data_IF_580522503294
#
_entry.id   IF_580522503294
#
_cell.length_a   1.000
_cell.length_b   1.000
_cell.length_c   1.000
_cell.angle_alpha   90.00
_cell.angle_beta   90.00
_cell.angle_gamma   90.00
#
_symmetry.space_group_name_H-M   'P 1'
#
loop_
_entity.id
_entity.type
_entity.pdbx_description
1 polymer ?
#
# COMPACT_ATOMS: atom_id res chain seq x y z
N UNK A 1 -8.16 15.40 6.20
CA UNK A 1 -9.60 15.90 5.64
C UNK A 1 -10.33 16.46 6.69
N UNK A 2 -11.12 15.19 7.52
CA UNK A 2 -12.16 15.39 8.20
C UNK A 2 -12.25 16.55 9.40
N UNK A 3 -10.67 16.52 9.79
CA UNK A 3 -10.49 17.65 11.29
C UNK A 3 -10.39 18.73 10.75
N UNK A 4 -9.53 18.97 9.53
CA UNK A 4 -8.92 20.65 8.86
C UNK A 4 -10.91 21.29 8.45
N UNK A 5 -11.84 20.28 8.15
CA UNK A 5 -13.38 20.91 7.47
C UNK A 5 -13.84 21.02 9.35
N UNK A 6 -13.96 20.25 10.03
CA UNK A 6 -14.43 20.44 11.53
C UNK A 6 -13.82 21.66 12.46
N UNK A 7 -12.65 21.87 12.17
CA UNK A 7 -11.75 22.33 13.51
C UNK A 7 -10.56 22.87 12.80
N UNK A 8 -10.57 24.34 11.65
CA UNK A 8 -9.61 24.20 10.96
C UNK A 8 -8.39 24.54 11.97
N UNK A 9 -8.61 25.72 12.49
CA UNK A 9 -7.99 26.60 13.32
C UNK A 9 -7.27 25.31 14.45
N UNK A 10 -7.56 24.51 15.05
CA UNK A 10 -6.82 23.65 16.36
C UNK A 10 -6.37 22.63 15.42
N UNK A 11 -6.70 21.94 14.25
CA UNK A 11 -5.87 21.21 13.42
C UNK A 11 -5.01 21.50 12.99
N UNK A 12 -5.21 22.61 12.17
CA UNK A 12 -3.60 23.26 11.61
C UNK A 12 -2.66 23.99 12.55
N UNK A 13 -3.18 24.41 13.69
CA UNK A 13 -1.68 25.23 14.95
C UNK A 13 -1.50 23.53 15.63
N UNK A 14 -2.05 22.75 15.70
CA UNK A 14 -1.41 21.20 16.24
C UNK A 14 -0.93 20.54 15.20
N UNK A 15 -1.35 20.40 13.68
CA UNK A 15 -0.74 19.67 12.71
C UNK A 15 0.32 20.17 12.00
N UNK A 16 0.67 21.64 11.44
CA UNK A 16 1.15 21.98 11.02
C UNK A 16 2.56 21.76 11.31
N UNK A 17 2.99 22.04 12.87
CA UNK A 17 4.38 22.18 13.68
C UNK A 17 4.96 20.95 13.28
N UNK A 18 3.68 20.13 13.84
CA UNK A 18 4.15 18.37 14.35
C UNK A 18 4.50 17.60 13.02
N UNK A 19 3.75 17.78 11.57
CA UNK A 19 4.29 17.59 10.57
C UNK A 19 5.76 18.38 9.79
N UNK A 20 5.73 19.58 10.17
CA UNK A 20 6.94 20.33 10.05
C UNK A 20 8.12 19.87 10.49
N UNK A 21 8.59 19.58 11.60
CA UNK A 21 9.48 18.69 12.57
C UNK A 21 9.93 17.97 10.97
N UNK A 22 9.25 16.66 10.55
CA UNK A 22 10.38 15.23 10.06
C UNK A 22 10.36 15.81 8.46
N UNK A 23 9.57 16.56 8.28
CA UNK A 23 9.48 17.63 6.72
C UNK A 23 11.25 17.98 6.43
N UNK A 24 11.35 19.00 7.54
CA UNK A 24 12.97 19.79 7.85
C UNK A 24 13.59 18.75 7.94
N UNK A 25 13.56 17.80 8.98
CA UNK A 25 14.80 16.74 8.92
C UNK A 25 14.93 16.13 7.80
N UNK A 26 13.82 16.28 6.47
CA UNK A 26 13.69 15.19 5.57
C UNK A 26 14.56 16.07 4.14
N UNK A 27 14.43 17.29 4.73
CA UNK A 27 15.10 17.95 3.66
C UNK A 27 16.06 18.73 3.77
N UNK A 28 16.55 18.86 5.03
CA UNK A 28 17.70 18.95 6.13
C UNK A 28 19.04 18.01 5.56
N UNK A 29 18.14 16.57 5.94
CA UNK A 29 19.21 15.33 5.58
C UNK A 29 19.37 14.98 3.94
N UNK A 30 18.76 15.13 3.38
CA UNK A 30 18.80 15.50 1.56
C UNK A 30 19.35 16.74 0.96
N UNK A 31 19.93 17.72 1.76
CA UNK A 31 20.94 18.91 1.53
C UNK A 31 21.81 18.75 1.96
N UNK A 32 22.30 17.55 3.47
CA UNK A 32 23.40 17.48 3.62
C UNK A 32 24.22 16.28 3.07
N UNK A 33 23.11 15.67 2.01
CA UNK A 33 24.08 14.22 1.60
C UNK A 33 23.98 14.46 -0.01
N UNK A 34 23.05 15.61 -0.92
CA UNK A 34 23.39 15.46 -2.03
C UNK A 34 23.82 17.32 -1.99
N UNK A 35 23.62 17.93 -1.52
CA UNK A 35 23.87 19.84 -2.00
C UNK A 35 22.20 19.83 -2.17
N UNK A 36 21.34 19.50 -2.19
CA UNK A 36 20.10 19.77 -3.20
C UNK A 36 18.99 19.14 -2.06
N UNK A 37 18.00 20.48 -1.77
CA UNK A 37 16.87 20.20 -1.55
C UNK A 37 15.37 18.87 -1.67
N UNK A 38 16.19 18.57 -2.94
CA UNK A 38 15.31 17.52 -4.04
C UNK A 38 15.34 15.99 -3.14
N UNK A 39 14.47 14.93 -3.31
CA UNK A 39 14.91 13.86 -3.06
C UNK A 39 15.26 12.93 -4.00
N UNK A 40 16.61 12.14 -3.40
CA UNK A 40 17.24 11.53 -4.80
C UNK A 40 16.73 10.76 -5.41
N UNK A 41 15.31 9.72 -4.95
CA UNK A 41 14.77 9.34 -5.79
C UNK A 41 13.95 10.00 -7.10
N UNK A 42 13.69 11.61 -7.00
CA UNK A 42 13.63 12.08 -7.96
C UNK A 42 14.56 12.10 -9.10
N UNK A 43 15.62 11.42 -9.22
CA UNK A 43 17.08 11.54 -10.15
C UNK A 43 16.81 10.33 -10.88
N UNK A 44 15.74 9.31 -10.15
CA UNK A 44 15.46 7.91 -11.11
C UNK A 44 15.19 7.96 -12.87
N UNK A 45 15.72 7.08 -13.39
CA UNK A 45 15.80 7.20 -14.34
C UNK A 45 17.02 8.08 -15.27
N UNK A 46 17.42 9.18 -14.23
CA UNK A 46 18.44 10.03 -15.07
C UNK A 46 20.20 9.41 -14.58
N UNK A 47 21.11 9.79 -15.29
CA UNK A 47 22.76 9.00 -15.19
C UNK A 47 22.91 9.03 -13.59
N UNK A 48 22.29 9.64 -12.06
CA UNK A 48 22.39 9.37 -11.11
C UNK A 48 22.38 8.06 -10.78
N UNK A 49 21.60 7.42 -11.30
CA UNK A 49 20.91 5.73 -11.53
C UNK A 49 21.23 5.10 -12.46
N UNK A 50 21.81 5.64 -13.63
CA UNK A 50 22.14 4.78 -14.56
C UNK A 50 23.75 5.18 -15.38
N UNK A 51 24.43 4.77 -14.02
CA UNK A 51 26.14 5.21 -14.23
C UNK A 51 27.00 3.57 -14.64
N UNK A 52 27.39 3.75 -15.32
CA UNK A 52 28.37 2.13 -15.99
C UNK A 52 28.37 1.16 -14.40
N UNK A 53 27.64 0.01 -14.58
CA UNK A 53 27.34 -1.52 -13.65
C UNK A 53 26.08 -1.02 -12.50
N UNK A 54 25.90 0.07 -12.53
CA UNK A 54 24.39 0.17 -11.97
C UNK A 54 23.66 -0.89 -12.60
N UNK A 55 22.71 -1.22 -11.08
CA UNK A 55 21.60 -2.02 -11.46
C UNK A 55 20.59 -1.32 -12.46
N UNK A 56 20.37 -0.25 -12.07
CA UNK A 56 19.17 0.54 -12.81
C UNK A 56 19.45 0.58 -14.06
N UNK A 57 20.71 0.71 -14.75
CA UNK A 57 21.06 0.45 -16.17
C UNK A 57 20.60 -0.78 -17.14
N UNK A 58 19.99 -0.19 -18.10
CA UNK A 58 20.14 -1.64 -18.86
C UNK A 58 20.88 -1.96 -20.30
N UNK A 59 21.38 -2.92 -19.78
CA UNK A 59 22.84 -3.35 -19.92
C UNK A 59 22.10 -4.97 -20.91
N UNK A 60 21.88 -4.60 -22.70
CA UNK A 60 21.55 -5.71 -22.95
C UNK A 60 22.47 -6.88 -23.65
N UNK A 61 23.95 -7.16 -22.53
CA UNK A 61 24.71 -7.80 -22.83
C UNK A 61 24.53 -8.91 -21.22
N UNK A 62 23.69 -8.26 -20.49
CA UNK A 62 23.35 -8.67 -19.06
C UNK A 62 21.79 -8.79 -18.79
N UNK A 63 21.70 -10.72 -18.30
CA UNK A 63 20.33 -10.73 -17.98
C UNK A 63 19.92 -9.97 -16.48
N UNK A 64 18.43 -9.18 -16.67
CA UNK A 64 17.97 -8.09 -16.02
C UNK A 64 16.95 -9.41 -15.22
N UNK A 65 17.05 -9.52 -14.04
CA UNK A 65 16.24 -10.35 -13.28
C UNK A 65 15.95 -10.07 -11.97
N UNK A 66 14.69 -10.34 -11.25
CA UNK A 66 13.81 -9.97 -10.46
C UNK A 66 12.64 -8.74 -10.22
N UNK A 67 12.42 -8.58 -9.53
CA UNK A 67 10.75 -7.88 -8.91
C UNK A 67 11.13 -6.77 -9.64
N UNK A 68 12.32 -5.85 -9.87
CA UNK A 68 12.34 -4.35 -10.23
C UNK A 68 12.14 -4.47 -11.96
N UNK A 69 12.51 -5.42 -12.51
CA UNK A 69 12.04 -6.24 -13.83
C UNK A 69 10.77 -6.76 -14.45
N UNK A 70 10.07 -7.12 -12.77
CA UNK A 70 8.85 -7.38 -13.64
C UNK A 70 8.00 -7.10 -14.98
N UNK A 71 7.91 -5.70 -14.95
CA UNK A 71 7.47 -5.31 -16.24
C UNK A 71 7.95 -5.76 -17.38
N UNK A 72 9.16 -6.15 -17.58
CA UNK A 72 9.29 -7.02 -19.02
C UNK A 72 8.68 -8.29 -19.57
N UNK A 73 8.35 -8.60 -18.18
CA UNK A 73 7.35 -9.94 -18.08
C UNK A 73 5.85 -9.78 -18.25
N UNK A 74 5.87 -8.90 -17.72
CA UNK A 74 4.21 -8.14 -16.95
C UNK A 74 3.78 -7.33 -17.69
N UNK A 75 2.31 -7.52 -18.61
CA UNK A 75 1.57 -6.68 -18.82
C UNK A 75 0.73 -5.79 -17.53
N UNK A 76 -0.07 -4.48 -17.81
CA UNK A 76 -0.19 -3.37 -16.73
C UNK A 76 -1.72 -4.11 -16.41
N UNK A 77 -2.55 -5.21 -16.70
CA UNK A 77 -3.38 -5.98 -16.04
C UNK A 77 -2.92 -7.16 -15.27
N UNK A 78 -1.79 -7.92 -15.38
CA UNK A 78 -0.98 -8.99 -14.80
C UNK A 78 -0.28 -7.95 -13.38
N UNK A 79 -0.23 -6.44 -13.49
CA UNK A 79 0.35 -5.80 -12.66
C UNK A 79 -0.87 -5.66 -11.31
N UNK A 80 -1.68 -4.90 -12.11
CA UNK A 80 -2.92 -4.90 -11.35
C UNK A 80 -3.41 -5.77 -10.65
N UNK A 81 -3.72 -7.31 -10.88
CA UNK A 81 -3.83 -8.79 -10.56
C UNK A 81 -3.12 -9.16 -9.62
N UNK A 82 -1.40 -8.72 -9.70
CA UNK A 82 -0.64 -8.97 -8.56
C UNK A 82 -0.57 -7.76 -7.52
N UNK A 83 -0.96 -6.98 -7.27
CA UNK A 83 -1.29 -5.96 -6.53
C UNK A 83 -2.27 -6.10 -5.77
N UNK A 84 -3.50 -6.60 -5.92
CA UNK A 84 -4.78 -6.94 -5.85
C UNK A 84 -4.67 -8.46 -5.27
N UNK A 85 -3.96 -9.46 -5.80
CA UNK A 85 -4.53 -10.75 -5.39
C UNK A 85 -3.66 -12.01 -5.81
N UNK A 86 -2.56 -11.28 -6.68
CA UNK A 86 -1.54 -12.30 -6.49
C UNK A 86 -0.19 -12.44 -5.87
N UNK A 87 1.06 -12.48 -6.06
CA UNK A 87 1.96 -12.69 -4.79
C UNK A 87 2.22 -11.16 -3.91
N UNK A 88 1.96 -10.15 -4.49
CA UNK A 88 1.94 -8.77 -3.56
C UNK A 88 0.50 -8.30 -3.26
N UNK A 89 -0.48 -9.12 -3.34
CA UNK A 89 -1.99 -9.12 -3.68
C UNK A 89 -2.26 -8.50 -2.24
N UNK A 90 -2.82 -7.23 -2.16
CA UNK A 90 -3.21 -6.79 -0.79
C UNK A 90 -4.15 -8.02 0.08
N UNK A 91 -5.32 -8.48 -0.73
CA UNK A 91 -6.20 -9.32 -0.38
C UNK A 91 -5.63 -10.76 -0.16
N UNK A 92 -4.87 -11.20 -0.84
CA UNK A 92 -4.24 -12.87 -0.75
C UNK A 92 -3.51 -12.54 0.67
N UNK A 93 -2.43 -11.45 1.04
CA UNK A 93 -1.37 -11.70 1.67
C UNK A 93 -2.35 -11.01 2.88
N UNK A 94 -3.31 -10.46 3.10
CA UNK A 94 -4.13 -9.49 4.29
C UNK A 94 -5.31 -9.54 3.85
N UNK A 95 -6.01 -10.71 3.66
CA UNK A 95 -7.79 -10.69 3.42
C UNK A 95 -8.49 -10.82 4.68
N UNK A 96 -7.73 -10.06 5.73
CA UNK A 96 -8.84 -9.25 6.37
C UNK A 96 -9.33 -7.78 5.89
N UNK A 97 -8.35 -7.49 5.04
CA UNK A 97 -8.79 -6.45 4.51
C UNK A 97 -9.93 -6.68 3.77
N UNK A 98 -10.63 -7.13 3.00
CA UNK A 98 -12.05 -7.50 2.31
C UNK A 98 -12.83 -6.86 3.78
N UNK A 99 -12.48 -7.34 4.73
CA UNK A 99 -13.51 -6.82 5.82
C UNK A 99 -13.51 -5.45 5.37
N UNK A 100 -12.59 -4.51 5.49
CA UNK A 100 -12.90 -3.39 5.54
C UNK A 100 -13.09 -2.85 4.27
N UNK A 101 -13.15 -3.38 2.62
CA UNK A 101 -14.27 -3.37 1.99
C UNK A 101 -15.45 -3.31 1.98
N UNK A 102 -16.28 -4.22 2.44
CA UNK A 102 -17.83 -4.57 2.97
C UNK A 102 -17.64 -3.73 4.12
N UNK A 103 -16.99 -2.84 4.81
CA UNK A 103 -17.35 -1.47 5.71
C UNK A 103 -17.46 -0.42 5.08
N UNK A 104 -16.06 0.23 4.06
CA UNK A 104 -16.56 0.65 3.21
C UNK A 104 -18.17 0.82 2.61
N UNK A 105 -18.06 0.01 2.23
CA UNK A 105 -19.86 -0.31 1.35
C UNK A 105 -20.86 -0.34 1.76
N UNK A 106 -20.84 -0.51 3.13
CA UNK A 106 -22.13 -0.43 4.53
C UNK A 106 -22.00 0.98 4.92
N UNK A 107 -20.66 1.52 4.85
CA UNK A 107 -20.86 2.74 5.81
C UNK A 107 -21.43 3.54 4.56
N UNK A 108 -21.18 3.43 3.26
CA UNK A 108 -21.67 4.47 2.33
C UNK A 108 -23.27 4.01 2.03
N UNK A 109 -23.91 2.90 1.87
CA UNK A 109 -25.19 3.00 1.68
C UNK A 109 -26.05 2.65 2.75
N UNK A 110 -25.66 2.10 4.03
CA UNK A 110 -26.68 2.19 5.58
C UNK A 110 -26.59 3.42 6.33
N UNK A 111 -25.12 4.16 6.13
CA UNK A 111 -25.30 5.50 7.58
C UNK A 111 -25.96 6.63 6.58
N UNK A 112 -27.28 6.83 7.27
CA UNK A 112 -27.97 7.67 6.80
C UNK A 112 -27.75 9.13 7.66
N UNK A 113 -27.30 10.49 6.99
CA UNK A 113 -26.50 11.28 7.69
C UNK A 113 -27.53 12.03 9.11
N UNK A 114 -29.04 11.77 9.23
CA UNK A 114 -29.30 11.48 10.63
C UNK A 114 -28.81 11.31 11.96
N UNK A 115 -28.48 10.07 12.05
CA UNK A 115 -27.64 9.69 13.37
C UNK A 115 -26.17 9.96 13.45
N UNK A 116 -25.93 10.73 14.78
CA UNK A 116 -24.39 10.99 14.99
C UNK A 116 -23.67 10.04 15.22
N UNK A 117 -24.01 8.53 15.72
CA UNK A 117 -23.03 7.91 15.46
C UNK A 117 -22.58 7.36 13.98
N UNK A 118 -23.51 7.18 12.97
CA UNK A 118 -23.52 7.08 11.36
C UNK A 118 -22.63 8.55 10.97
N UNK A 119 -22.26 9.46 11.03
CA UNK A 119 -21.73 10.29 10.68
C UNK A 119 -20.34 9.85 10.40
N UNK A 120 -19.64 9.66 11.27
CA UNK A 120 -18.24 9.53 11.60
C UNK A 120 -17.71 8.02 10.70
N UNK A 121 -18.71 7.38 10.80
CA UNK A 121 -18.53 6.12 9.24
C UNK A 121 -18.58 6.25 7.94
N UNK A 122 -19.50 6.97 7.97
CA UNK A 122 -19.51 7.39 6.46
C UNK A 122 -18.72 8.24 5.88
N UNK A 123 -18.23 9.13 6.85
CA UNK A 123 -16.96 9.72 6.49
C UNK A 123 -15.25 9.16 6.50
N UNK A 124 -14.97 7.89 7.40
CA UNK A 124 -14.45 7.02 7.30
C UNK A 124 -14.61 6.20 6.03
N UNK A 125 -15.50 5.67 5.95
CA UNK A 125 -16.04 4.90 4.63
C UNK A 125 -15.25 5.68 3.16
N UNK A 126 -15.84 7.15 3.38
CA UNK A 126 -15.57 7.71 2.36
C UNK A 126 -14.11 8.07 1.60
N UNK A 127 -13.40 8.75 2.74
CA UNK A 127 -11.92 8.73 2.66
C UNK A 127 -11.05 7.53 2.40
N UNK A 128 -11.43 6.68 2.96
CA UNK A 128 -10.83 5.39 2.84
C UNK A 128 -10.90 4.82 1.82
N UNK A 129 -11.97 4.72 1.30
CA UNK A 129 -12.34 4.40 -0.42
C UNK A 129 -12.07 5.39 -1.28
N UNK A 130 -12.04 6.65 -1.60
CA UNK A 130 -11.60 7.34 -2.28
C UNK A 130 -9.42 7.66 -1.96
N UNK A 131 -9.24 7.54 -0.98
CA UNK A 131 -7.82 7.18 -0.75
C UNK A 131 -6.91 6.22 -1.63
N UNK A 132 -8.06 4.56 -1.27
CA UNK A 132 -7.72 3.42 -2.04
C UNK A 132 -7.70 3.80 -3.22
N UNK A 133 -8.95 4.08 -3.78
CA UNK A 133 -8.99 4.51 -5.34
C UNK A 133 -7.94 5.18 -6.08
N UNK A 134 -8.03 6.25 -5.44
CA UNK A 134 -6.79 7.29 -5.83
C UNK A 134 -5.28 6.68 -5.65
N UNK A 135 -5.02 6.17 -4.64
CA UNK A 135 -3.74 5.26 -4.92
C UNK A 135 -3.80 4.55 -5.58
N UNK A 136 -4.46 3.20 -5.92
CA UNK A 136 -4.31 2.38 -6.66
C UNK A 136 -4.72 2.50 -8.34
N UNK A 137 -4.73 3.62 -8.40
CA UNK A 137 -5.06 3.79 -10.08
C UNK A 137 -4.40 4.82 -10.09
N UNK A 138 -3.15 5.28 -9.75
CA UNK A 138 -2.02 6.37 -9.39
C UNK A 138 -1.11 5.09 -9.64
N UNK A 139 -1.14 4.02 -8.76
CA UNK A 139 0.10 2.85 -9.13
C UNK A 139 -0.68 2.38 -10.61
N UNK A 140 -1.34 1.51 -10.63
CA UNK A 140 -1.73 1.01 -12.27
C UNK A 140 -1.86 1.65 -13.32
N UNK A 141 -1.96 3.30 -13.51
CA UNK A 141 -2.60 3.99 -14.50
C UNK A 141 -1.29 5.03 -14.71
N UNK A 142 -0.70 6.04 -13.71
CA UNK A 142 0.04 7.10 -13.69
C UNK A 142 1.63 6.78 -13.54
N UNK A 143 1.93 5.64 -12.61
CA UNK A 143 3.52 5.13 -13.01
C UNK A 143 3.78 4.18 -14.17
N UNK A 144 5.46 5.31 -14.73
CA UNK A 144 5.55 4.80 -15.94
C UNK A 144 5.83 3.08 -15.64
N UNK A 145 5.96 2.49 -16.90
CA UNK A 145 5.89 0.91 -17.15
C UNK A 145 7.14 0.54 -16.13
N UNK A 146 8.22 0.73 -16.13
CA UNK A 146 9.39 0.59 -15.89
C UNK A 146 9.66 0.52 -14.39
N UNK A 147 8.90 1.56 -13.87
CA UNK A 147 9.14 1.55 -12.20
C UNK A 147 7.85 0.58 -11.76
N UNK A 148 6.85 -0.22 -12.13
CA UNK A 148 5.92 -1.01 -11.56
C UNK A 148 6.51 -2.00 -11.38
N UNK A 149 7.34 -2.25 -10.15
CA UNK A 149 7.71 -3.24 -9.46
C UNK A 149 7.19 -3.59 -8.13
N UNK A 150 5.97 -3.18 -8.06
CA UNK A 150 4.97 -3.30 -6.28
C UNK A 150 5.63 -3.14 -5.47
N UNK A 151 6.47 -2.01 -5.28
CA UNK A 151 7.53 -1.53 -4.66
C UNK A 151 8.62 -2.54 -4.17
N UNK A 152 9.25 -3.17 -5.03
CA UNK A 152 10.43 -3.44 -4.72
C UNK A 152 10.93 -5.23 -3.91
N UNK A 153 11.63 -5.09 -3.27
CA UNK A 153 11.67 -5.86 -2.50
C UNK A 153 11.01 -5.90 -1.14
N UNK A 154 9.99 -6.15 -0.71
CA UNK A 154 9.21 -5.87 0.49
C UNK A 154 8.87 -6.79 0.72
N UNK A 155 8.01 -7.56 1.53
CA UNK A 155 7.09 -8.23 2.27
C UNK A 155 5.46 -8.57 1.64
N UNK A 156 5.02 -7.24 0.89
CA UNK A 156 4.10 -6.94 0.24
C UNK A 156 4.38 -6.12 -0.56
N UNK A 157 2.70 -5.66 -1.14
CA UNK A 157 3.09 -4.02 -2.05
C UNK A 157 3.11 -2.82 -1.00
N UNK A 158 4.56 -2.97 -0.74
CA UNK A 158 4.92 -1.74 0.06
C UNK A 158 4.30 -0.49 0.00
N UNK A 159 3.68 0.14 -0.97
CA UNK A 159 3.00 1.39 -1.58
C UNK A 159 1.83 1.49 -1.04
N UNK A 160 1.23 0.42 -1.09
CA UNK A 160 0.00 0.28 -0.22
C UNK A 160 0.01 0.67 1.34
N UNK A 161 1.14 -0.37 2.22
CA UNK A 161 1.25 -0.59 3.37
C UNK A 161 0.56 0.76 4.60
N UNK A 162 0.99 2.39 3.81
CA UNK A 162 0.32 3.03 4.51
C UNK A 162 -0.93 3.28 4.84
N UNK A 163 -1.65 3.13 3.99
CA UNK A 163 -3.29 3.16 4.03
C UNK A 163 -4.19 2.08 4.94
N UNK A 164 -3.12 1.56 5.91
CA UNK A 164 -3.57 0.44 6.79
C UNK A 164 -4.28 1.03 7.93
N UNK A 165 -4.53 2.11 8.52
CA UNK A 165 -4.82 2.75 9.24
C UNK A 165 -6.10 3.26 9.10
N UNK A 166 -6.67 3.47 7.84
CA UNK A 166 -7.80 4.08 7.19
C UNK A 166 -8.24 2.34 6.60
N UNK A 167 -7.81 1.23 6.28
CA UNK A 167 -8.37 0.59 6.07
C UNK A 167 -8.92 -0.42 7.45
N UNK A 168 -8.45 -0.32 8.44
CA UNK A 168 -8.78 -0.84 10.19
C UNK A 168 -9.62 0.12 10.24
N UNK A 169 -9.60 1.26 10.48
CA UNK A 169 -11.27 1.99 10.57
C UNK A 169 -12.63 1.77 10.36
N UNK A 170 -11.93 1.40 8.64
CA UNK A 170 -13.21 1.26 7.81
C UNK A 170 -13.67 -0.15 7.85
N UNK A 171 -12.78 -1.34 8.50
CA UNK A 171 -13.39 -2.59 8.63
C UNK A 171 -14.45 -2.56 9.66
N UNK A 172 -14.55 -1.53 10.57
CA UNK A 172 -14.86 -1.79 12.40
C UNK A 172 -16.72 -2.20 12.39
N UNK A 173 -17.39 -1.97 11.15
CA UNK A 173 -18.61 -2.36 10.78
C UNK A 173 -18.94 -3.89 10.46
N UNK A 174 -18.03 -4.26 9.51
CA UNK A 174 -17.84 -5.31 9.07
C UNK A 174 -17.61 -6.44 10.06
N UNK A 175 -16.96 -5.82 11.24
CA UNK A 175 -16.19 -7.12 12.01
C UNK A 175 -17.27 -7.29 13.19
N UNK A 176 -17.91 -5.92 13.53
CA UNK A 176 -19.05 -5.72 14.20
C UNK A 176 -20.43 -6.77 14.12
N UNK A 177 -20.43 -7.06 12.50
CA UNK A 177 -21.20 -7.39 11.97
C UNK A 177 -21.08 -9.33 12.24
N UNK A 178 -20.11 -9.15 11.33
CA UNK A 178 -19.43 -11.10 11.70
C UNK A 178 -19.00 -11.08 13.16
N UNK A 179 -19.11 -10.49 14.42
CA UNK A 179 -18.65 -11.37 15.53
C UNK A 179 -19.75 -11.74 16.12
N UNK A 180 -21.31 -10.94 15.93
CA UNK A 180 -22.22 -11.41 16.59
C UNK A 180 -22.99 -12.43 15.49
N UNK A 181 -22.17 -13.46 15.07
CA UNK A 181 -22.20 -14.71 14.20
C UNK A 181 -21.57 -15.54 14.95
N UNK A 182 -21.58 -16.93 15.06
CA UNK A 182 -20.57 -17.66 15.56
C UNK A 182 -19.75 -18.27 14.24
N UNK A 183 -20.02 -18.49 12.82
CA UNK A 183 -19.36 -18.17 11.64
C UNK A 183 -18.25 -17.03 10.82
N UNK A 184 -19.07 -16.12 11.28
CA UNK A 184 -18.39 -15.01 11.12
C UNK A 184 -17.15 -14.95 12.16
N UNK A 185 -17.27 -14.90 13.29
CA UNK A 185 -16.20 -14.81 14.11
C UNK A 185 -15.40 -15.95 13.38
N UNK A 186 -15.23 -17.34 13.10
CA UNK A 186 -14.93 -17.75 12.55
C UNK A 186 -13.76 -17.48 11.07
N UNK A 187 -14.38 -17.26 10.38
CA UNK A 187 -14.28 -16.43 8.99
C UNK A 187 -13.29 -14.84 8.87
N UNK A 188 -13.39 -14.46 10.36
CA UNK A 188 -12.77 -13.22 10.57
C UNK A 188 -10.99 -13.70 11.19
N UNK A 189 -11.30 -14.45 11.86
CA UNK A 189 -10.21 -15.45 12.49
C UNK A 189 -9.36 -15.98 11.62
N UNK A 190 -9.97 -16.49 10.74
CA UNK A 190 -9.13 -17.37 9.34
C UNK A 190 -8.42 -15.96 8.73
N UNK A 191 -9.43 -14.72 8.32
CA UNK A 191 -8.46 -14.14 7.60
C UNK A 191 -7.27 -13.40 8.17
N UNK A 192 -8.06 -12.80 9.60
CA UNK A 192 -6.66 -12.59 10.46
C UNK A 192 -5.68 -13.52 10.63
N UNK A 193 -5.78 -14.73 10.93
CA UNK A 193 -4.64 -16.06 10.87
C UNK A 193 -3.53 -15.90 9.64
N UNK A 194 -4.39 -15.75 8.79
CA UNK A 194 -3.70 -15.63 7.11
C UNK A 194 -3.01 -14.06 7.11
N UNK A 195 -3.43 -13.32 7.80
CA UNK A 195 -2.77 -12.04 7.41
C UNK A 195 -1.87 -11.44 8.22
N UNK A 196 -1.67 -12.06 9.70
CA UNK A 196 -0.37 -12.12 10.33
C UNK A 196 0.42 -13.11 9.86
N UNK A 197 -0.02 -14.14 9.32
CA UNK A 197 1.24 -14.86 8.90
C UNK A 197 1.87 -14.55 7.24
N UNK A 198 1.28 -13.87 6.87
CA UNK A 198 2.08 -13.37 5.81
C UNK A 198 3.38 -12.26 6.32
N UNK A 199 2.12 -11.08 7.45
CA UNK A 199 3.58 -10.00 7.32
C UNK A 199 4.10 -10.78 8.36
N UNK A 200 4.08 -12.38 9.17
CA UNK A 200 5.25 -12.60 10.08
C UNK A 200 6.54 -13.74 9.07
N UNK A 201 5.69 -14.30 8.18
CA UNK A 201 7.05 -14.76 7.38
C UNK A 201 8.25 -14.43 7.36
N UNK A 202 8.10 -12.92 6.75
CA UNK A 202 9.54 -12.87 6.82
C UNK A 202 10.49 -12.22 7.93
N UNK A 203 9.61 -12.57 9.31
CA UNK A 203 10.27 -11.82 10.20
C UNK A 203 11.20 -11.31 11.00
N UNK A 204 12.30 -11.94 10.45
CA UNK A 204 13.86 -10.83 10.32
C UNK A 204 13.80 -10.14 9.48
N UNK A 205 13.67 -9.79 8.31
CA UNK A 205 13.79 -8.91 7.40
C UNK A 205 12.61 -8.19 6.35
N UNK A 206 11.82 -7.10 6.77
CA UNK A 206 10.62 -7.12 5.52
C UNK A 206 11.09 -6.56 4.43
N UNK A 207 12.66 -6.37 4.09
CA UNK A 207 12.78 -6.50 2.37
C UNK A 207 13.36 -7.73 1.87
N UNK A 208 12.30 -8.71 2.01
CA UNK A 208 12.05 -9.92 1.55
C UNK A 208 10.86 -10.38 0.59
N UNK A 209 10.79 -10.85 -0.38
CA UNK A 209 9.69 -11.56 -0.66
C UNK A 209 8.60 -12.01 -0.06
N UNK A 210 7.44 -12.01 -0.22
CA UNK A 210 6.15 -12.74 0.26
C UNK A 210 6.08 -14.01 0.33
N UNK A 211 5.87 -14.83 1.04
CA UNK A 211 5.26 -16.40 0.77
C UNK A 211 4.92 -16.72 -0.54
N UNK A 212 4.09 -16.04 -1.25
CA UNK A 212 2.97 -16.16 -2.04
C UNK A 212 4.12 -15.73 -3.31
N UNK A 213 4.85 -15.01 -3.45
CA UNK A 213 6.07 -14.98 -4.35
C UNK A 213 6.58 -16.00 -4.43
N UNK A 214 7.23 -16.32 -3.01
CA UNK A 214 8.58 -17.21 -3.26
C UNK A 214 7.81 -18.62 -3.50
N UNK A 215 6.45 -18.76 -3.51
CA UNK A 215 5.69 -19.78 -3.77
C UNK A 215 5.64 -20.12 -5.00
N UNK A 216 5.16 -19.00 -5.98
CA UNK A 216 4.85 -18.66 -7.53
C UNK A 216 5.91 -18.86 -8.35
N UNK A 217 7.26 -18.71 -7.71
CA UNK A 217 8.41 -18.29 -8.23
C UNK A 217 8.60 -19.90 -8.25
N UNK A 218 9.06 -20.53 -7.05
CA UNK A 218 8.99 -22.29 -7.16
C UNK A 218 8.61 -23.00 -8.00
N UNK A 219 7.33 -22.52 -8.63
CA UNK A 219 6.38 -23.43 -9.37
C UNK A 219 6.82 -22.82 -10.70
N UNK A 220 7.75 -22.07 -11.39
CA UNK A 220 8.07 -21.67 -12.28
C UNK A 220 6.93 -20.31 -12.77
N UNK A 221 5.88 -20.11 -11.97
CA UNK A 221 4.93 -19.24 -12.70
C UNK A 221 5.47 -18.03 -12.77
N UNK A 222 6.05 -17.32 -12.24
CA UNK A 222 7.08 -16.07 -12.41
C UNK A 222 8.40 -16.18 -12.79
N UNK A 223 9.22 -15.78 -13.40
CA UNK A 223 10.11 -15.28 -13.90
C UNK A 223 11.40 -14.65 -14.09
N UNK A 224 10.74 -13.52 -13.43
CA UNK A 224 11.20 -12.07 -13.55
C UNK A 224 12.38 -11.84 -12.83
#
# INVERSE_FOLDING_TARGET
MVLVIRAPARTLLLYLPAAAIPIAAFLWTNYLALGELSPAYEKFGTPWYEYEGSHWKIDPALPQHGIDWAYLSEGRAAYAFHMLFGHHGVFSLTPIYLLSVAGMIYGLFHCNRSSRPAAGLRETALVSLILSIVVICFYVFGVPERNRNYGGWACGLRWLMWLTPFWLLAMVPAADWLSSRRWGRWLAYLFLAISVFSATYPARNPWRHPWLYDWMEAQGWIRY
#
